data_IF_842092492465
#
_entry.id   IF_842092492465
#
_cell.length_a   1.000
_cell.length_b   1.000
_cell.length_c   1.000
_cell.angle_alpha   90.00
_cell.angle_beta   90.00
_cell.angle_gamma   90.00
#
_symmetry.space_group_name_H-M   'P 1'
#
loop_
_entity.id
_entity.type
_entity.pdbx_description
1 polymer ?
#
# COMPACT_ATOMS: atom_id res chain seq x y z
N UNK A 1 -13.67 -24.88 -7.51
CA UNK A 1 -13.11 -24.25 -6.56
C UNK A 1 -13.26 -23.22 -5.70
N UNK A 2 -12.98 -23.51 -4.09
CA UNK A 2 -13.54 -22.62 -3.23
C UNK A 2 -12.53 -22.39 -3.19
N UNK A 3 -12.29 -20.23 -2.99
CA UNK A 3 -11.46 -19.36 -3.13
C UNK A 3 -11.29 -19.20 -1.73
N UNK A 4 -10.48 -20.04 -1.20
CA UNK A 4 -9.66 -19.80 -0.03
C UNK A 4 -9.52 -18.17 0.67
N UNK A 5 -10.05 -17.75 1.21
CA UNK A 5 -10.23 -16.34 1.78
C UNK A 5 -8.74 -16.23 2.79
N UNK A 6 -8.02 -15.50 1.92
CA UNK A 6 -6.57 -14.63 2.18
C UNK A 6 -6.74 -14.68 3.80
N UNK A 7 -6.57 -15.17 4.97
CA UNK A 7 -6.45 -14.92 6.20
C UNK A 7 -5.30 -13.11 6.44
N UNK A 8 -6.03 -12.36 7.25
CA UNK A 8 -5.26 -10.50 6.98
C UNK A 8 -3.73 -11.10 7.83
N UNK A 9 -2.49 -10.65 7.39
CA UNK A 9 -1.04 -10.85 7.61
C UNK A 9 -0.94 -9.55 8.81
N UNK A 10 -0.37 -9.07 9.84
CA UNK A 10 0.59 -8.13 10.39
C UNK A 10 1.23 -7.71 9.42
N UNK A 11 1.30 -6.33 9.62
CA UNK A 11 2.33 -5.43 8.82
C UNK A 11 3.82 -5.84 9.17
N UNK A 12 3.85 -6.25 10.39
CA UNK A 12 5.32 -6.55 10.89
C UNK A 12 5.97 -7.78 10.53
N UNK A 13 4.93 -8.59 9.65
CA UNK A 13 5.50 -10.07 9.04
C UNK A 13 5.77 -9.40 7.78
N UNK A 14 4.90 -8.94 7.00
CA UNK A 14 5.37 -8.56 5.72
C UNK A 14 6.37 -9.04 5.42
N UNK A 15 7.04 -9.54 4.28
CA UNK A 15 8.66 -10.41 3.85
C UNK A 15 8.50 -9.53 2.63
N UNK A 16 9.68 -8.78 1.61
CA UNK A 16 9.72 -8.71 0.41
C UNK A 16 10.32 -10.12 0.05
N UNK A 17 9.58 -10.38 -1.60
CA UNK A 17 9.06 -11.41 -1.89
C UNK A 17 10.48 -12.62 -2.26
N UNK A 18 10.47 -14.06 -1.90
CA UNK A 18 10.80 -14.78 -2.62
C UNK A 18 10.00 -15.43 -2.94
N UNK A 19 9.45 -15.39 -4.27
CA UNK A 19 8.11 -15.85 -4.89
C UNK A 19 7.15 -15.78 -4.89
N UNK A 20 6.11 -14.69 -6.20
CA UNK A 20 4.19 -14.25 -6.01
C UNK A 20 3.49 -14.33 -5.04
N UNK A 21 4.17 -14.69 -3.60
CA UNK A 21 3.33 -13.88 -2.17
C UNK A 21 2.52 -12.72 -2.32
N UNK A 22 1.20 -13.04 -2.65
CA UNK A 22 0.26 -11.85 -2.03
C UNK A 22 -0.10 -11.72 -1.20
N UNK A 23 0.13 -10.52 -0.14
CA UNK A 23 -0.43 -10.23 0.96
C UNK A 23 -2.24 -9.63 1.13
N UNK A 24 -2.45 -9.94 2.29
CA UNK A 24 -3.83 -8.97 2.15
C UNK A 24 -3.54 -8.83 3.69
N UNK A 25 -3.88 -7.32 4.05
CA UNK A 25 -3.31 -6.69 5.30
C UNK A 25 -5.03 -5.82 5.54
N UNK A 26 -4.99 -5.76 6.85
CA UNK A 26 -6.35 -4.80 7.44
C UNK A 26 -5.63 -3.36 7.99
N UNK A 27 -5.67 -2.16 7.53
CA UNK A 27 -4.79 -0.87 8.12
C UNK A 27 -6.19 0.24 8.32
N UNK A 28 -5.75 0.70 9.35
CA UNK A 28 -6.20 1.88 8.80
C UNK A 28 -5.36 3.12 8.40
N UNK A 29 -5.57 4.67 7.08
CA UNK A 29 -5.04 4.96 6.40
C UNK A 29 -4.73 6.11 7.72
N UNK A 30 -3.19 6.79 8.19
CA UNK A 30 -3.05 7.76 9.23
C UNK A 30 -2.71 8.95 8.37
N UNK A 31 -1.93 9.16 7.63
CA UNK A 31 -1.55 9.96 6.91
C UNK A 31 -1.83 9.54 4.88
N UNK A 32 -1.65 10.73 3.81
CA UNK A 32 -2.55 10.64 2.90
C UNK A 32 -1.45 11.85 2.28
N UNK A 33 -1.17 12.10 1.25
CA UNK A 33 -0.41 13.23 0.58
C UNK A 33 -0.42 12.76 -1.16
N UNK A 34 -0.65 13.97 -1.59
CA UNK A 34 -0.29 13.54 -3.00
C UNK A 34 0.77 14.06 -3.50
N UNK A 35 2.48 13.26 -4.33
CA UNK A 35 2.92 14.26 -4.41
C UNK A 35 3.51 14.39 -6.35
N UNK A 36 4.04 15.04 -6.45
CA UNK A 36 4.43 15.40 -7.94
C UNK A 36 5.67 14.86 -7.59
N UNK A 37 5.37 13.97 -10.05
CA UNK A 37 6.62 13.47 -10.39
C UNK A 37 7.62 14.47 -11.13
N UNK A 38 8.83 14.68 -10.28
CA UNK A 38 9.38 15.92 -10.76
C UNK A 38 10.11 16.58 -12.51
N UNK A 39 9.80 15.09 -13.11
CA UNK A 39 9.86 15.21 -14.42
C UNK A 39 9.06 16.02 -14.96
N UNK A 40 7.61 16.48 -15.16
CA UNK A 40 6.79 17.52 -15.42
C UNK A 40 5.98 18.23 -14.59
N UNK A 41 6.07 19.33 -14.75
CA UNK A 41 4.78 20.53 -14.22
C UNK A 41 3.45 19.69 -14.08
N UNK A 42 2.39 19.69 -13.21
CA UNK A 42 1.16 19.51 -13.62
C UNK A 42 0.79 17.58 -13.54
N UNK A 43 1.95 16.81 -13.10
CA UNK A 43 1.61 15.37 -13.73
C UNK A 43 1.47 15.09 -11.61
N UNK A 44 0.56 14.50 -11.61
CA UNK A 44 0.66 13.87 -9.95
C UNK A 44 1.21 12.34 -10.28
N UNK A 45 2.14 12.50 -9.08
CA UNK A 45 3.61 11.28 -9.28
C UNK A 45 2.50 9.91 -8.51
N UNK A 46 1.90 10.38 -7.83
CA UNK A 46 1.06 9.67 -6.77
C UNK A 46 0.98 10.25 -5.62
N UNK A 47 0.39 8.84 -5.19
CA UNK A 47 -0.33 8.86 -3.51
C UNK A 47 0.68 8.56 -2.63
N UNK A 48 1.16 9.55 -1.52
CA UNK A 48 1.90 8.51 -0.67
C UNK A 48 0.80 8.09 0.85
N UNK A 49 1.14 7.20 1.36
CA UNK A 49 0.09 6.85 2.63
C UNK A 49 1.64 6.35 3.68
N UNK A 50 0.41 6.29 4.92
CA UNK A 50 1.08 5.91 6.06
C UNK A 50 -0.26 5.11 6.80
N UNK A 51 -0.20 3.74 6.74
CA UNK A 51 -0.86 2.36 7.47
C UNK A 51 -0.67 2.00 8.56
N UNK A 52 -1.83 1.49 9.09
CA UNK A 52 -1.56 1.32 10.48
C UNK A 52 -2.08 0.18 10.93
N UNK A 53 -1.77 -0.86 11.52
CA UNK A 53 -2.51 -2.22 11.44
C UNK A 53 -3.22 -2.06 13.05
N UNK A 54 -4.10 -3.18 13.54
CA UNK A 54 -4.24 -3.16 14.63
C UNK A 54 -3.45 -3.70 15.90
N UNK A 55 -2.30 -4.50 15.40
CA UNK A 55 -1.11 -4.30 16.42
C UNK A 55 -0.49 -3.27 17.04
N UNK A 56 -0.50 -1.65 16.07
CA UNK A 56 -0.35 -0.32 16.51
C UNK A 56 0.98 -0.29 15.25
N UNK A 57 1.23 -1.06 14.44
CA UNK A 57 2.23 -1.45 13.65
C UNK A 57 2.22 -0.99 12.37
N UNK A 58 3.12 0.27 12.04
CA UNK A 58 3.27 1.26 10.66
C UNK A 58 3.76 0.63 9.46
N UNK A 59 3.20 0.54 8.11
CA UNK A 59 3.99 0.69 6.89
C UNK A 59 4.02 1.90 5.98
N UNK A 60 5.05 2.68 5.18
CA UNK A 60 4.83 3.22 4.53
C UNK A 60 4.63 2.76 2.84
N UNK A 61 3.22 3.45 2.31
CA UNK A 61 3.06 3.19 0.76
C UNK A 61 2.68 3.61 0.17
N UNK A 62 3.30 3.63 -1.16
CA UNK A 62 2.98 4.58 -2.57
C UNK A 62 2.37 4.05 -3.63
N UNK A 63 1.60 4.48 -3.92
CA UNK A 63 0.32 4.20 -5.10
C UNK A 63 0.90 5.24 -6.37
N UNK A 64 1.58 4.83 -7.99
CA UNK A 64 1.92 5.28 -8.77
C UNK A 64 0.70 6.14 -9.15
N UNK A 65 0.37 7.27 -9.92
CA UNK A 65 -0.47 8.18 -10.43
C UNK A 65 -0.87 7.41 -11.61
N UNK A 66 -0.63 6.48 -12.48
CA UNK A 66 -1.16 5.36 -13.71
C UNK A 66 -2.21 4.65 -13.06
N UNK A 67 -2.09 4.24 -11.47
CA UNK A 67 -2.95 3.25 -10.80
C UNK A 67 -4.17 3.69 -9.97
N UNK A 68 -4.31 5.60 -10.47
CA UNK A 68 -5.25 6.24 -10.04
C UNK A 68 -6.43 6.67 -10.97
N UNK A 69 -7.54 5.99 -10.95
CA UNK A 69 -8.70 6.81 -11.53
C UNK A 69 -9.38 7.81 -10.76
N UNK A 70 -9.09 8.70 -11.44
CA UNK A 70 -9.67 10.13 -11.42
C UNK A 70 -10.95 10.16 -11.27
#
# INVERSE_FOLDING_TARGET
MSKMKLAFTPVAQLKPDSENEIWKIRVRVVRMWRFQNGVKPGNVGGIDLILLDDKGDRIQACIRGKLISW
#
